data_IF_230277113662
#
_entry.id   IF_230277113662
#
_cell.length_a   1.000
_cell.length_b   1.000
_cell.length_c   1.000
_cell.angle_alpha   90.00
_cell.angle_beta   90.00
_cell.angle_gamma   90.00
#
_symmetry.space_group_name_H-M   'P 1'
#
loop_
_entity.id
_entity.type
_entity.pdbx_description
1 polymer ?
#
# COMPACT_ATOMS: atom_id res chain seq x y z
N UNK A 1 -9.49 -19.92 -15.25
CA UNK A 1 -10.64 -18.40 -15.20
C UNK A 1 -9.66 -17.25 -15.40
N UNK A 2 -9.51 -16.30 -16.01
CA UNK A 2 -9.03 -15.49 -16.54
C UNK A 2 -9.48 -14.12 -15.53
N UNK A 3 -8.91 -13.36 -14.60
CA UNK A 3 -9.69 -12.31 -14.01
C UNK A 3 -9.08 -11.32 -13.89
N UNK A 4 -8.86 -9.94 -14.61
CA UNK A 4 -8.40 -8.65 -14.43
C UNK A 4 -8.73 -8.18 -13.05
N UNK A 5 -7.51 -7.46 -12.75
CA UNK A 5 -8.16 -6.56 -11.04
C UNK A 5 -7.43 -5.08 -12.01
N UNK A 6 -7.93 -4.09 -11.92
CA UNK A 6 -7.35 -2.50 -11.66
C UNK A 6 -7.56 -2.59 -10.29
N UNK A 7 -5.97 -2.10 -9.86
CA UNK A 7 -5.50 -1.32 -8.80
C UNK A 7 -5.72 0.14 -8.49
N UNK A 8 -5.88 0.41 -7.22
CA UNK A 8 -6.01 2.33 -6.98
C UNK A 8 -4.75 2.78 -6.97
N UNK A 9 -4.61 3.87 -7.26
CA UNK A 9 -3.09 4.70 -7.71
C UNK A 9 -2.16 4.60 -6.73
N UNK A 10 -2.64 4.76 -5.47
CA UNK A 10 -1.77 4.93 -4.35
C UNK A 10 -1.40 4.03 -3.41
N UNK A 11 -0.67 3.75 -3.36
CA UNK A 11 -0.32 2.20 -2.42
C UNK A 11 -0.88 2.00 -1.43
N UNK A 12 -1.49 2.82 -0.29
CA UNK A 12 -2.27 2.49 0.66
C UNK A 12 -3.54 2.08 0.48
N UNK A 13 -4.17 2.32 -0.78
CA UNK A 13 -5.14 2.16 -1.10
C UNK A 13 -5.22 0.65 -1.90
N UNK A 14 -3.86 0.51 -2.61
CA UNK A 14 -4.00 -0.63 -3.18
C UNK A 14 -3.77 -1.72 -2.22
N UNK A 15 -2.59 -1.52 -1.05
CA UNK A 15 -3.29 -2.69 -0.04
C UNK A 15 -4.26 -2.96 0.69
N UNK A 16 -5.36 -1.94 0.59
CA UNK A 16 -6.47 -2.26 1.05
C UNK A 16 -7.49 -2.69 0.40
N UNK A 17 -7.32 -2.88 -1.10
CA UNK A 17 -8.12 -3.85 -1.65
C UNK A 17 -7.58 -5.30 -0.89
N UNK A 18 -6.71 -5.47 -0.62
CA UNK A 18 -6.19 -6.79 -0.23
C UNK A 18 -7.41 -8.24 0.59
N UNK A 19 -8.11 -7.77 1.18
CA UNK A 19 -8.98 -8.43 2.12
C UNK A 19 -10.34 -8.49 1.15
N UNK A 20 -10.57 -7.43 0.15
CA UNK A 20 -11.85 -8.02 -0.65
C UNK A 20 -11.13 -8.69 -1.94
N UNK A 21 -10.28 -8.58 -2.72
CA UNK A 21 -9.10 -9.60 -3.29
C UNK A 21 -9.37 -11.15 -2.88
N UNK A 22 -8.93 -11.13 -1.89
CA UNK A 22 -9.19 -12.57 -1.05
C UNK A 22 -10.21 -12.90 -1.46
N UNK A 23 -11.44 -13.04 -1.24
CA UNK A 23 -12.95 -12.88 -1.34
C UNK A 23 -13.29 -13.06 -2.38
N UNK A 24 -13.22 -12.42 -3.27
CA UNK A 24 -13.37 -12.60 -4.51
C UNK A 24 -12.45 -13.98 -5.22
N UNK A 25 -11.40 -14.31 -4.88
CA UNK A 25 -10.44 -15.18 -5.37
C UNK A 25 -10.85 -16.53 -4.12
N UNK A 26 -11.58 -16.54 -3.16
CA UNK A 26 -12.00 -17.35 -2.15
C UNK A 26 -13.53 -17.76 -3.48
N UNK A 27 -14.60 -17.13 -3.75
CA UNK A 27 -15.32 -17.23 -4.95
C UNK A 27 -15.06 -17.64 -5.64
N UNK A 28 -14.60 -17.49 -6.78
CA UNK A 28 -13.66 -18.27 -8.05
C UNK A 28 -13.12 -19.39 -7.74
N UNK A 29 -12.42 -19.47 -6.69
CA UNK A 29 -11.45 -21.02 -6.61
C UNK A 29 -10.16 -20.73 -7.31
N UNK A 30 -10.08 -21.55 -8.27
CA UNK A 30 -8.84 -21.72 -8.86
C UNK A 30 -8.77 -20.83 -10.16
N UNK A 31 -8.44 -19.14 -10.05
CA UNK A 31 -8.49 -18.29 -10.90
C UNK A 31 -6.93 -17.83 -11.27
N UNK A 32 -6.59 -17.34 -12.59
CA UNK A 32 -5.34 -17.13 -12.72
C UNK A 32 -5.56 -15.34 -12.52
N UNK A 33 -5.13 -14.59 -11.92
CA UNK A 33 -5.06 -13.31 -11.82
C UNK A 33 -4.09 -12.54 -12.55
N UNK A 34 -4.75 -11.76 -12.87
CA UNK A 34 -3.64 -10.74 -14.11
C UNK A 34 -4.10 -8.98 -13.08
N UNK A 35 -2.86 -8.35 -12.68
CA UNK A 35 -3.06 -7.13 -12.27
C UNK A 35 -2.95 -6.12 -13.13
N UNK A 36 -3.70 -4.71 -13.41
CA UNK A 36 -3.52 -3.80 -13.95
C UNK A 36 -3.35 -2.46 -13.22
N UNK A 37 -2.24 -1.67 -13.15
CA UNK A 37 -2.42 -0.02 -12.27
C UNK A 37 -1.05 0.58 -12.20
N UNK A 38 -1.32 1.12 -11.09
CA UNK A 38 0.11 2.30 -10.84
C UNK A 38 1.23 0.88 -10.46
N UNK A 39 2.41 1.83 -10.73
CA UNK A 39 3.81 1.15 -10.80
C UNK A 39 3.64 0.53 -9.10
N UNK A 40 3.66 2.01 -8.22
CA UNK A 40 3.56 1.30 -6.99
C UNK A 40 2.46 0.18 -6.46
N UNK A 41 1.31 0.45 -6.38
CA UNK A 41 0.07 -0.61 -6.38
C UNK A 41 0.41 -1.98 -7.03
N UNK A 42 0.81 -2.34 -8.37
CA UNK A 42 1.14 -3.64 -9.01
C UNK A 42 2.69 -3.88 -8.29
N UNK A 43 3.39 -3.30 -7.55
CA UNK A 43 5.05 -3.68 -7.16
C UNK A 43 4.60 -4.81 -5.77
N UNK A 44 3.39 -3.79 -5.08
CA UNK A 44 3.04 -4.03 -3.82
C UNK A 44 2.28 -5.44 -3.92
N UNK A 45 1.62 -6.14 -4.81
CA UNK A 45 0.65 -6.78 -4.56
C UNK A 45 1.28 -8.08 -5.85
N UNK A 46 2.20 -7.99 -6.86
CA UNK A 46 2.47 -8.84 -7.89
C UNK A 46 3.05 -10.15 -7.09
N UNK A 47 3.64 -10.22 -5.80
CA UNK A 47 3.96 -11.70 -5.08
C UNK A 47 2.96 -12.55 -4.62
N UNK A 48 1.75 -12.05 -4.94
CA UNK A 48 0.83 -12.72 -4.29
C UNK A 48 0.74 -14.01 -5.08
N UNK A 49 0.81 -15.31 -4.78
CA UNK A 49 0.73 -16.41 -5.67
C UNK A 49 -0.04 -16.80 -6.57
N UNK A 50 -0.80 -16.29 -6.54
CA UNK A 50 -2.61 -16.31 -7.78
C UNK A 50 -2.19 -15.53 -9.02
N UNK A 51 -0.88 -14.43 -8.39
CA UNK A 51 -0.73 -13.24 -9.47
C UNK A 51 0.20 -13.84 -10.73
N UNK A 52 -0.34 -14.31 -11.80
CA UNK A 52 0.03 -14.68 -12.66
C UNK A 52 0.78 -13.53 -13.92
N UNK A 53 0.52 -12.69 -13.87
CA UNK A 53 1.41 -11.17 -14.88
C UNK A 53 0.84 -9.92 -14.36
N UNK A 54 1.34 -9.13 -14.53
CA UNK A 54 1.33 -7.71 -14.34
C UNK A 54 1.15 -6.70 -15.19
N UNK A 55 0.57 -5.70 -15.27
CA UNK A 55 0.82 -4.49 -16.74
C UNK A 55 0.46 -3.61 -15.64
N UNK A 56 1.84 -2.50 -15.96
CA UNK A 56 2.22 -1.35 -15.20
C UNK A 56 1.33 -0.27 -16.70
N UNK A 57 0.58 1.05 -15.73
CA UNK A 57 -0.32 1.79 -15.95
C UNK A 57 1.03 3.07 -16.26
N UNK A 58 1.31 3.71 -17.16
CA UNK A 58 1.68 4.83 -17.00
C UNK A 58 1.17 6.05 -17.19
N UNK A 59 1.16 7.43 -16.16
CA UNK A 59 0.57 8.84 -16.68
C UNK A 59 0.12 8.90 -17.73
N UNK A 60 1.15 9.02 -18.99
CA UNK A 60 1.26 8.69 -20.24
C UNK A 60 -0.02 8.46 -21.10
N UNK A 61 -1.05 9.03 -21.46
CA UNK A 61 -2.21 8.08 -22.32
C UNK A 61 -2.41 7.07 -23.38
N UNK A 62 -0.89 7.94 -24.22
CA UNK A 62 -0.42 6.73 -25.40
C UNK A 62 -0.14 5.37 -24.99
N UNK A 63 0.99 5.20 -23.86
CA UNK A 63 1.39 4.19 -23.40
C UNK A 63 0.30 3.11 -22.82
N UNK A 64 -0.54 3.85 -21.97
CA UNK A 64 -1.40 3.36 -21.16
C UNK A 64 -2.55 2.66 -22.68
N UNK A 65 -2.55 2.85 -23.74
CA UNK A 65 -3.41 2.76 -24.44
C UNK A 65 -2.54 1.67 -25.01
N UNK A 66 -1.38 1.41 -25.39
CA UNK A 66 -0.71 0.67 -26.25
C UNK A 66 -0.90 -0.60 -25.07
N UNK A 67 -0.65 -0.43 -23.66
CA UNK A 67 -0.74 -1.52 -22.41
C UNK A 67 -2.54 -2.09 -22.54
N UNK A 68 -2.99 -1.66 -23.10
CA UNK A 68 -4.42 -1.58 -23.24
C UNK A 68 -4.88 -2.57 -24.35
N UNK A 69 -3.90 -2.31 -25.08
CA UNK A 69 -4.03 -2.98 -26.21
C UNK A 69 -3.84 -4.35 -26.70
N UNK A 70 -2.16 -4.42 -25.85
CA UNK A 70 -2.01 -5.61 -25.71
C UNK A 70 -2.27 -6.64 -24.77
N UNK A 71 -3.30 -6.32 -23.95
CA UNK A 71 -3.86 -6.93 -22.92
C UNK A 71 -5.01 -8.31 -23.47
N UNK A 72 -4.98 -9.81 -23.14
CA UNK A 72 -5.52 -10.21 -23.73
C UNK A 72 -6.68 -10.32 -23.27
N UNK A 73 -7.61 -11.59 -23.47
CA UNK A 73 -9.14 -11.31 -23.41
C UNK A 73 -9.46 -12.02 -21.89
N UNK A 74 -10.16 -11.66 -20.74
CA UNK A 74 -10.43 -11.87 -19.72
C UNK A 74 -12.22 -12.41 -19.48
N UNK A 75 -11.80 -13.11 -18.51
CA UNK A 75 -13.32 -13.88 -18.23
C UNK A 75 -14.36 -12.76 -17.49
N UNK A 76 -13.78 -12.09 -16.54
CA UNK A 76 -13.76 -11.11 -15.72
C UNK A 76 -12.85 -10.08 -15.35
N UNK A 77 -13.40 -8.83 -15.34
CA UNK A 77 -12.22 -7.44 -14.94
C UNK A 77 -13.21 -6.90 -13.70
N UNK A 78 -12.06 -6.30 -12.63
CA UNK A 78 -12.67 -5.86 -12.07
C UNK A 78 -11.98 -4.23 -11.58
N UNK A 79 -12.55 -3.23 -11.78
CA UNK A 79 -11.75 -2.01 -11.18
C UNK A 79 -12.31 -1.76 -9.89
N UNK A 80 -11.32 -1.15 -9.06
CA UNK A 80 -11.25 -0.75 -7.80
C UNK A 80 -11.07 0.60 -7.93
N UNK A 81 -11.08 1.05 -9.23
CA UNK A 81 -11.05 2.56 -9.33
C UNK A 81 -12.63 3.10 -9.71
N UNK A 82 -12.59 4.45 -9.24
CA UNK A 82 -13.88 5.28 -9.81
C UNK A 82 -13.48 6.75 -10.67
N UNK A 83 -12.10 6.60 -10.97
CA UNK A 83 -12.19 8.09 -12.14
C UNK A 83 -12.78 7.92 -13.57
N UNK A 84 -12.30 9.35 -13.83
CA UNK A 84 -13.46 9.40 -15.26
C UNK A 84 -12.38 8.12 -16.30
N UNK A 85 -10.60 8.13 -16.09
CA UNK A 85 -10.04 7.83 -16.66
C UNK A 85 -10.32 6.50 -16.69
N UNK A 86 -10.20 5.97 -15.84
CA UNK A 86 -10.61 4.35 -15.28
C UNK A 86 -11.93 3.68 -16.22
N UNK A 87 -13.17 4.72 -15.76
CA UNK A 87 -14.07 4.65 -16.61
C UNK A 87 -14.12 4.42 -18.04
N UNK A 88 -13.21 5.52 -18.77
CA UNK A 88 -12.89 4.99 -20.61
C UNK A 88 -11.92 4.21 -20.92
N UNK A 89 -10.86 3.62 -19.41
CA UNK A 89 -10.36 2.23 -20.17
C UNK A 89 -10.70 1.34 -19.93
N UNK A 90 -12.30 1.00 -19.00
CA UNK A 90 -12.60 -0.15 -19.11
C UNK A 90 -13.51 -0.48 -20.10
N UNK A 91 -13.43 0.51 -21.19
CA UNK A 91 -14.47 -0.03 -22.79
C UNK A 91 -13.28 -0.67 -23.67
N UNK A 92 -12.04 -0.62 -23.12
CA UNK A 92 -10.74 -0.93 -23.99
C UNK A 92 -10.23 -2.09 -23.71
N UNK A 93 -11.01 -2.79 -22.41
CA UNK A 93 -10.34 -3.84 -21.67
C UNK A 93 -11.33 -5.20 -22.35
N UNK A 94 -10.85 -6.35 -23.30
CA UNK A 94 -11.86 -7.67 -23.30
C UNK A 94 -12.18 -8.15 -22.79
N UNK A 95 -13.36 -7.90 -21.89
CA UNK A 95 -13.34 -8.95 -20.71
C UNK A 95 -15.42 -9.77 -21.08
N UNK A 96 -15.65 -10.60 -20.56
CA UNK A 96 -17.10 -11.15 -20.81
C UNK A 96 -17.75 -10.14 -19.46
N UNK A 97 -17.44 -9.60 -18.65
CA UNK A 97 -17.91 -9.52 -17.47
C UNK A 97 -17.12 -8.21 -17.13
N UNK A 98 -17.71 -7.39 -16.60
CA UNK A 98 -16.90 -5.58 -15.69
C UNK A 98 -17.32 -5.32 -14.91
N UNK A 99 -17.10 -5.34 -14.02
CA UNK A 99 -17.57 -4.26 -12.16
C UNK A 99 -16.66 -3.34 -12.35
N UNK A 100 -16.72 -2.14 -11.62
CA UNK A 100 -16.19 -0.95 -11.56
C UNK A 100 -16.52 -0.04 -10.31
N UNK A 101 -15.18 0.03 -9.03
CA UNK A 101 -15.58 0.80 -8.19
C UNK A 101 -16.67 1.81 -8.38
N UNK A 102 -17.34 2.28 -7.57
CA UNK A 102 -18.10 4.08 -7.84
C UNK A 102 -18.01 4.43 -6.42
N UNK A 103 -16.80 5.22 -5.87
CA UNK A 103 -16.65 5.67 -5.01
C UNK A 103 -18.38 6.81 -4.24
N UNK A 104 -19.07 7.17 -5.03
CA UNK A 104 -20.67 7.61 -4.83
C UNK A 104 -21.57 7.19 -4.07
N UNK A 105 -21.39 5.73 -4.17
CA UNK A 105 -22.08 4.51 -3.91
C UNK A 105 -21.83 4.27 -2.41
N UNK A 106 -20.52 3.86 -2.23
CA UNK A 106 -20.33 3.62 -0.99
C UNK A 106 -19.49 4.85 -0.44
N UNK A 107 -20.45 5.58 0.33
CA UNK A 107 -19.86 7.04 1.14
C UNK A 107 -19.23 6.72 2.60
N UNK A 108 -20.01 5.58 3.46
CA UNK A 108 -19.86 5.44 4.51
C UNK A 108 -18.66 4.56 5.20
N UNK A 109 -17.93 4.45 6.27
CA UNK A 109 -16.79 3.21 6.50
C UNK A 109 -15.69 3.18 6.08
N UNK A 110 -14.78 2.75 6.94
CA UNK A 110 -13.63 2.01 6.08
C UNK A 110 -13.16 1.41 4.99
N UNK A 111 -12.75 2.40 4.11
CA UNK A 111 -12.19 2.18 2.70
C UNK A 111 -11.72 0.29 2.51
N UNK A 112 -11.52 -0.14 3.82
CA UNK A 112 -11.75 -1.96 2.89
C UNK A 112 -12.61 -2.20 3.39
N UNK A 113 -13.84 -1.52 4.12
CA UNK A 113 -15.60 -2.74 3.87
C UNK A 113 -16.19 -2.09 2.36
N UNK A 114 -14.90 -0.82 2.22
CA UNK A 114 -15.91 0.28 1.08
C UNK A 114 -15.84 -0.78 -0.27
N UNK A 115 -14.40 -1.25 -0.76
CA UNK A 115 -13.85 -2.31 -1.61
C UNK A 115 -14.44 -3.47 -1.14
N UNK A 116 -14.31 -3.96 0.06
CA UNK A 116 -15.08 -5.75 0.00
C UNK A 116 -16.57 -5.31 0.01
N UNK A 117 -17.61 -3.95 0.27
CA UNK A 117 -19.04 -4.49 -0.06
C UNK A 117 -18.72 -4.38 -1.74
N UNK A 118 -18.33 -3.31 -2.34
CA UNK A 118 -18.36 -3.52 -4.07
C UNK A 118 -18.03 -4.57 -4.62
N UNK A 119 -17.27 -6.14 -3.97
CA UNK A 119 -17.07 -7.46 -4.71
C UNK A 119 -18.19 -7.93 -4.03
N UNK A 120 -18.86 -7.76 -2.62
CA UNK A 120 -20.13 -8.06 -2.24
C UNK A 120 -21.02 -8.00 -3.65
N UNK A 121 -21.56 -6.93 -4.15
CA UNK A 121 -22.67 -5.98 -4.71
C UNK A 121 -22.01 -6.95 -6.31
N UNK A 122 -21.10 -7.25 -6.85
CA UNK A 122 -20.72 -7.63 -7.80
C UNK A 122 -21.33 -8.75 -8.44
N UNK A 123 -20.88 -9.56 -6.96
CA UNK A 123 -20.68 -11.03 -7.35
C UNK A 123 -21.46 -11.36 -6.51
N UNK A 124 -22.92 -10.82 -5.81
CA UNK A 124 -24.08 -11.17 -4.79
C UNK A 124 -23.66 -12.29 -3.46
N UNK A 125 -22.39 -12.20 -3.05
CA UNK A 125 -22.19 -12.76 -2.16
C UNK A 125 -21.96 -11.81 -0.99
N UNK A 126 -22.14 -12.36 0.30
CA UNK A 126 -21.79 -11.70 1.64
C UNK A 126 -20.83 -12.01 2.61
N UNK A 127 -19.65 -11.46 2.05
CA UNK A 127 -18.44 -11.68 2.97
C UNK A 127 -18.00 -10.38 3.98
N UNK A 128 -17.06 -10.96 5.05
CA UNK A 128 -16.52 -10.33 5.65
C UNK A 128 -15.40 -9.71 5.22
N UNK A 129 -14.64 -8.33 5.63
CA UNK A 129 -13.21 -8.55 4.91
C UNK A 129 -12.27 -8.73 6.40
N UNK A 130 -11.22 -9.67 6.19
CA UNK A 130 -10.51 -10.00 6.91
C UNK A 130 -9.10 -9.19 7.03
N UNK A 131 -7.91 -9.10 7.35
CA UNK A 131 -7.25 -8.88 7.68
C UNK A 131 -6.82 -7.89 6.51
N UNK A 132 -5.64 -7.05 6.05
CA UNK A 132 -5.03 -6.71 5.27
C UNK A 132 -3.75 -7.70 4.91
N UNK A 133 -3.54 -8.39 3.58
CA UNK A 133 -2.38 -9.01 2.96
C UNK A 133 -1.54 -8.77 2.55
N UNK A 134 0.18 -8.68 2.82
CA UNK A 134 1.11 -9.33 1.87
C UNK A 134 1.92 -10.45 1.77
N UNK A 135 2.38 -10.58 0.81
CA UNK A 135 3.22 -11.44 0.77
C UNK A 135 4.93 -10.92 0.31
N UNK A 136 5.77 -11.17 1.76
CA UNK A 136 6.61 -10.46 1.82
C UNK A 136 7.90 -11.97 1.71
N UNK A 137 8.85 -11.99 0.87
CA UNK A 137 9.93 -12.68 1.60
C UNK A 137 10.39 -12.21 2.65
N UNK A 138 10.18 -12.64 4.34
CA UNK A 138 11.23 -12.73 4.67
C UNK A 138 11.62 -13.36 5.58
N UNK A 139 12.91 -13.08 6.04
CA UNK A 139 13.71 -14.10 7.11
C UNK A 139 13.68 -12.86 8.28
N UNK A 140 13.34 -13.07 9.09
CA UNK A 140 13.85 -12.17 10.86
C UNK A 140 14.84 -12.72 10.63
N UNK A 141 15.68 -11.79 10.47
CA UNK A 141 17.54 -12.24 10.94
C UNK A 141 17.57 -11.92 12.40
N UNK A 142 18.33 -12.85 13.44
CA UNK A 142 19.18 -12.44 14.18
C UNK A 142 19.08 -11.39 14.85
N UNK A 143 18.99 -10.63 15.99
CA UNK A 143 19.44 -9.34 16.09
C UNK A 143 19.72 -9.38 17.43
N UNK A 144 20.66 -8.53 18.04
CA UNK A 144 21.24 -7.85 19.51
C UNK A 144 19.73 -7.13 19.80
N UNK A 145 19.48 -6.21 19.04
CA UNK A 145 18.43 -4.63 18.96
C UNK A 145 17.69 -5.12 18.44
N UNK A 146 16.35 -4.62 18.44
CA UNK A 146 14.84 -4.61 18.01
C UNK A 146 15.39 -3.44 16.92
N UNK A 147 14.11 -3.75 15.90
CA UNK A 147 14.16 -2.54 14.72
C UNK A 147 13.05 -1.29 15.16
N UNK A 148 13.27 -0.40 15.44
CA UNK A 148 12.18 0.76 15.04
C UNK A 148 12.33 1.30 14.20
N UNK A 149 10.88 1.51 13.10
CA UNK A 149 11.21 2.39 11.75
C UNK A 149 10.38 3.89 12.10
N UNK A 150 10.82 4.68 11.19
CA UNK A 150 10.36 5.82 11.02
C UNK A 150 10.11 5.90 10.24
N UNK A 151 8.72 6.40 9.24
CA UNK A 151 8.06 7.01 8.35
C UNK A 151 7.75 8.67 8.23
N UNK A 152 8.44 9.99 8.45
CA UNK A 152 7.76 11.41 8.48
C UNK A 152 7.23 11.49 7.50
N UNK A 153 6.73 10.53 6.82
CA UNK A 153 6.27 11.22 5.40
C UNK A 153 4.61 11.06 5.10
N UNK A 154 4.44 12.07 4.22
CA UNK A 154 2.80 11.55 3.88
C UNK A 154 3.14 12.48 2.54
N UNK A 155 2.62 11.56 1.19
CA UNK A 155 2.86 12.02 0.17
C UNK A 155 2.10 12.96 -0.18
N UNK A 156 0.93 13.37 0.23
CA UNK A 156 -0.57 13.90 0.27
C UNK A 156 -0.84 15.33 1.44
N UNK A 157 -0.19 16.07 0.97
CA UNK A 157 -0.48 17.44 2.47
C UNK A 157 0.73 17.74 2.98
N UNK A 158 0.98 18.58 3.49
CA UNK A 158 2.00 19.07 3.97
C UNK A 158 1.70 18.76 6.05
N UNK A 159 0.20 19.04 5.92
CA UNK A 159 -0.63 19.14 7.01
C UNK A 159 -0.69 17.57 7.97
N UNK A 160 -0.32 16.83 7.07
CA UNK A 160 -0.78 15.24 7.71
C UNK A 160 1.29 15.02 8.61
N UNK A 161 1.51 15.81 8.22
CA UNK A 161 3.33 15.34 8.34
C UNK A 161 3.68 16.12 9.77
N UNK A 162 3.63 15.02 10.92
CA UNK A 162 4.44 15.49 12.12
C UNK A 162 5.66 16.37 11.95
N UNK A 163 5.76 17.08 12.67
CA UNK A 163 7.68 17.94 12.65
C UNK A 163 8.68 16.86 12.82
N UNK A 164 9.77 16.94 11.91
CA UNK A 164 10.81 15.91 11.74
C UNK A 164 11.70 16.09 13.15
N UNK A 165 11.68 16.77 13.72
CA UNK A 165 12.08 16.88 15.10
C UNK A 165 11.52 16.19 16.29
N UNK A 166 10.04 15.79 16.20
CA UNK A 166 9.42 15.00 17.31
C UNK A 166 9.75 13.55 16.74
N UNK A 167 10.24 12.99 15.42
CA UNK A 167 10.42 11.70 15.05
C UNK A 167 11.64 11.41 15.70
N UNK A 168 12.56 12.47 15.62
CA UNK A 168 14.22 12.62 16.23
C UNK A 168 13.85 12.48 17.96
N UNK A 169 13.43 13.22 18.84
CA UNK A 169 13.02 13.39 19.58
C UNK A 169 12.75 11.80 20.11
N UNK A 170 11.59 10.99 19.64
CA UNK A 170 11.38 9.85 20.01
C UNK A 170 12.09 8.85 19.43
N UNK A 171 13.22 8.84 18.33
CA UNK A 171 14.67 7.79 18.07
C UNK A 171 15.29 8.18 19.13
N UNK A 172 15.66 8.94 19.52
CA UNK A 172 16.85 9.77 20.74
C UNK A 172 16.60 8.60 21.47
N UNK A 173 15.12 8.87 22.69
CA UNK A 173 14.76 8.27 23.50
C UNK A 173 15.20 6.80 23.41
N UNK A 174 14.34 6.15 22.05
CA UNK A 174 14.66 4.55 21.81
C UNK A 174 15.94 4.15 21.82
N UNK A 175 16.90 5.05 21.16
CA UNK A 175 18.36 4.44 20.31
C UNK A 175 18.97 3.77 21.61
N UNK A 176 18.59 3.68 22.52
CA UNK A 176 19.21 2.44 23.57
C UNK A 176 18.56 1.12 23.34
N UNK A 177 17.69 0.64 23.32
CA UNK A 177 16.96 -0.12 22.78
C UNK A 177 16.81 -0.34 21.81
N UNK A 178 16.90 0.30 20.58
CA UNK A 178 16.12 -0.01 19.36
C UNK A 178 17.68 0.48 18.12
N UNK A 179 17.66 -0.40 16.81
CA UNK A 179 18.30 0.08 16.19
C UNK A 179 17.34 0.96 15.48
N UNK A 180 17.63 1.92 14.48
CA UNK A 180 16.82 2.91 13.53
C UNK A 180 16.50 2.84 12.50
N UNK A 181 15.77 2.69 11.80
CA UNK A 181 15.50 2.96 10.23
C UNK A 181 14.50 4.09 9.93
N UNK A 182 14.96 4.94 9.21
CA UNK A 182 14.39 6.46 8.63
C UNK A 182 13.97 5.89 7.25
N UNK A 183 12.39 5.46 6.74
CA UNK A 183 11.80 5.54 5.84
C UNK A 183 11.60 7.04 4.97
N UNK A 184 11.02 6.62 3.64
CA UNK A 184 10.31 8.33 2.75
C UNK A 184 10.72 7.72 1.11
N UNK A 185 9.65 8.53 0.51
CA UNK A 185 10.05 8.57 -0.82
C UNK A 185 10.80 9.50 -0.64
N UNK A 186 10.91 9.80 -2.58
CA UNK A 186 11.60 11.05 -2.70
C UNK A 186 11.16 12.64 -2.02
N UNK A 187 9.94 12.75 -2.00
CA UNK A 187 9.39 14.05 -1.07
C UNK A 187 10.03 13.91 -0.04
N UNK A 188 10.23 12.97 0.83
CA UNK A 188 9.92 13.06 1.98
C UNK A 188 11.75 13.07 2.72
N UNK A 189 12.64 13.09 1.44
CA UNK A 189 14.32 13.27 1.60
C UNK A 189 14.79 13.92 2.75
N UNK A 190 13.97 15.39 2.53
CA UNK A 190 14.66 16.21 3.32
C UNK A 190 13.90 16.26 4.93
N UNK A 191 13.07 15.70 5.01
CA UNK A 191 12.41 15.63 6.39
C UNK A 191 13.45 14.46 7.08
N UNK A 192 13.70 13.10 6.07
CA UNK A 192 14.41 12.23 6.45
C UNK A 192 15.94 12.63 7.05
N UNK A 193 16.09 13.88 6.47
CA UNK A 193 17.73 14.36 6.75
C UNK A 193 17.78 14.81 7.32
N UNK A 194 16.03 16.14 7.90
CA UNK A 194 16.47 16.68 9.41
C UNK A 194 15.96 16.00 10.60
N UNK A 195 15.29 14.67 10.24
CA UNK A 195 15.40 13.97 11.26
C UNK A 195 17.34 13.43 11.71
N UNK A 196 17.65 12.72 11.00
CA UNK A 196 19.43 12.45 10.58
C UNK A 196 20.05 13.14 11.25
N UNK A 197 20.19 14.61 11.33
CA UNK A 197 21.05 15.39 11.64
C UNK A 197 20.80 15.88 12.82
N UNK A 198 19.64 15.77 13.66
CA UNK A 198 19.13 15.73 15.06
C UNK A 198 19.87 14.75 15.74
N UNK A 199 20.10 13.23 14.94
CA UNK A 199 20.59 12.13 15.55
C UNK A 199 21.72 12.30 15.85
N UNK A 200 22.90 12.87 14.98
CA UNK A 200 24.40 13.22 14.61
C UNK A 200 24.23 13.80 16.22
N UNK A 201 23.75 15.27 15.94
CA UNK A 201 24.12 16.32 17.06
C UNK A 201 23.99 15.81 18.56
N UNK A 202 23.30 14.49 18.74
CA UNK A 202 23.06 13.94 19.90
C UNK A 202 23.65 12.77 20.11
N UNK A 203 24.86 12.47 19.50
CA UNK A 203 25.23 10.94 19.44
C UNK A 203 24.86 9.81 18.65
N UNK A 204 23.34 9.83 18.53
CA UNK A 204 23.21 8.84 18.09
C UNK A 204 23.46 8.27 16.35
N UNK A 205 24.54 7.20 16.94
CA UNK A 205 24.89 6.02 15.46
C UNK A 205 24.17 4.94 15.06
N UNK A 206 23.30 4.16 15.95
CA UNK A 206 23.31 3.43 15.52
C UNK A 206 21.33 3.67 14.73
N UNK A 207 21.48 4.29 13.70
CA UNK A 207 20.36 4.72 12.83
C UNK A 207 21.05 3.91 11.39
N UNK A 208 19.81 3.95 9.95
CA UNK A 208 20.22 3.75 8.95
C UNK A 208 19.29 4.73 8.26
N UNK A 209 19.47 5.49 7.38
CA UNK A 209 18.45 6.54 6.56
C UNK A 209 18.25 6.06 5.00
N UNK A 210 17.43 5.52 4.84
CA UNK A 210 16.47 4.88 3.57
C UNK A 210 15.70 5.58 3.08
N UNK A 211 15.66 6.87 2.91
CA UNK A 211 14.74 7.86 2.64
C UNK A 211 15.00 7.84 1.12
N UNK A 212 14.25 7.46 -0.17
CA UNK A 212 14.33 7.74 -1.63
C UNK A 212 15.42 6.67 -2.12
N UNK A 213 15.82 6.02 -1.61
CA UNK A 213 17.05 4.71 -2.15
C UNK A 213 16.38 3.37 -2.09
N UNK A 214 15.19 3.11 -1.56
CA UNK A 214 14.57 1.77 -1.33
C UNK A 214 13.40 1.79 -2.96
N UNK A 215 13.33 0.30 -3.44
CA UNK A 215 12.50 0.28 -4.43
C UNK A 215 10.95 -0.44 -3.47
N UNK A 216 9.55 -0.48 -3.79
CA UNK A 216 9.00 -0.80 -3.33
C UNK A 216 8.73 -2.49 -2.93
N UNK A 217 9.34 -3.14 -3.34
CA UNK A 217 9.76 -4.65 -2.57
C UNK A 217 10.88 -4.31 -1.74
N UNK A 218 11.89 -3.80 -1.65
CA UNK A 218 13.20 -3.32 -0.11
C UNK A 218 12.10 -2.82 0.61
N UNK A 219 11.07 -1.84 0.51
CA UNK A 219 10.55 -0.96 1.41
C UNK A 219 9.59 -2.28 2.60
N UNK A 220 8.98 -2.84 1.01
CA UNK A 220 8.24 -4.30 1.90
C UNK A 220 8.73 -4.85 3.01
N UNK A 221 9.94 -5.32 2.22
CA UNK A 221 10.77 -6.47 3.14
C UNK A 221 11.73 -6.09 4.32
N UNK A 222 12.08 -4.45 4.02
CA UNK A 222 12.62 -4.09 5.53
C UNK A 222 11.31 -3.40 6.43
N UNK A 223 10.10 -3.21 6.29
CA UNK A 223 9.40 -2.71 7.07
C UNK A 223 8.77 -4.06 7.95
N UNK A 224 8.73 -5.16 7.34
CA UNK A 224 8.34 -6.49 7.36
C UNK A 224 9.29 -7.43 8.63
N UNK A 225 10.80 -6.70 8.63
CA UNK A 225 11.97 -6.76 9.24
C UNK A 225 11.97 -6.01 11.15
N UNK A 226 10.70 -4.70 11.00
CA UNK A 226 10.73 -4.38 12.25
C UNK A 226 9.92 -4.86 13.38
N UNK A 227 10.38 -4.45 14.46
CA UNK A 227 9.67 -4.51 15.68
C UNK A 227 8.50 -3.98 15.86
N UNK A 228 8.71 -2.34 15.58
CA UNK A 228 7.78 -1.29 15.34
C UNK A 228 8.16 -0.46 14.61
N UNK A 229 6.64 0.20 13.76
CA UNK A 229 6.85 1.62 13.37
C UNK A 229 6.27 3.00 13.92
N UNK A 230 6.89 3.86 13.41
CA UNK A 230 5.95 5.14 13.81
C UNK A 230 6.01 6.02 12.66
N UNK A 231 4.71 6.38 11.86
CA UNK A 231 4.76 6.77 11.10
C UNK A 231 3.51 7.60 10.65
N UNK A 232 3.37 8.44 9.64
CA UNK A 232 2.37 9.50 9.41
C UNK A 232 1.23 8.52 8.68
N UNK A 233 -0.25 9.19 8.56
CA UNK A 233 -1.15 9.17 7.78
C UNK A 233 -0.38 8.66 6.03
N UNK A 234 0.20 7.06 5.94
CA UNK A 234 0.64 7.20 4.56
C UNK A 234 0.66 5.84 4.00
N UNK A 235 0.68 5.26 2.57
CA UNK A 235 1.25 4.28 2.55
C UNK A 235 1.75 3.22 2.98
N UNK A 236 3.10 3.63 3.92
CA UNK A 236 4.02 2.80 4.82
C UNK A 236 2.97 2.25 6.14
N UNK A 237 2.39 2.94 6.33
CA UNK A 237 1.30 2.63 7.41
C UNK A 237 0.44 1.00 7.10
N UNK A 238 -0.03 1.11 6.45
CA UNK A 238 -0.97 -0.07 5.26
C UNK A 238 -0.11 -1.12 4.91
N UNK A 239 1.28 -1.15 4.49
CA UNK A 239 2.58 -2.12 4.35
C UNK A 239 2.25 -2.61 6.11
N UNK A 240 2.83 -1.88 7.02
CA UNK A 240 2.61 -2.52 8.19
C UNK A 240 1.71 -3.17 8.79
N UNK A 241 0.90 -2.64 8.76
CA UNK A 241 -0.64 -3.08 8.86
C UNK A 241 -0.84 -4.89 8.58
N UNK A 242 -0.85 -4.85 6.98
CA UNK A 242 -0.04 -5.82 6.23
C UNK A 242 0.05 -7.04 6.20
N UNK A 243 1.39 -6.58 7.20
CA UNK A 243 2.45 -7.19 7.70
C UNK A 243 2.60 -7.92 9.03
N UNK A 244 1.43 -7.52 9.89
CA UNK A 244 1.19 -7.48 11.01
C UNK A 244 2.52 -6.92 12.05
N UNK A 245 2.79 -5.62 12.04
CA UNK A 245 3.91 -5.24 12.67
C UNK A 245 3.08 -4.06 13.11
N UNK A 246 3.52 -3.86 14.70
CA UNK A 246 3.02 -2.85 15.45
C UNK A 246 3.51 -1.60 15.15
N UNK A 247 2.26 -0.83 15.08
CA UNK A 247 2.27 0.45 14.56
C UNK A 247 1.37 1.53 14.92
N UNK A 248 2.39 2.64 14.93
CA UNK A 248 1.92 4.18 15.48
C UNK A 248 1.87 4.60 14.75
N UNK A 249 0.04 5.01 14.64
CA UNK A 249 0.44 5.89 13.52
C UNK A 249 -0.31 7.29 13.57
N UNK A 250 0.46 8.08 13.45
CA UNK A 250 0.07 9.78 13.81
C UNK A 250 -0.72 10.41 12.50
N UNK A 251 -2.52 10.46 12.86
CA UNK A 251 -3.18 11.44 12.04
C UNK A 251 -2.91 13.20 12.40
N UNK A 252 -3.28 13.61 11.21
CA UNK A 252 -3.38 15.02 10.89
C UNK A 252 -4.91 15.15 10.74
N UNK A 253 -5.40 16.33 9.83
CA UNK A 253 -6.53 16.96 9.50
C UNK A 253 -7.51 15.41 8.85
N UNK A 254 -6.70 14.08 8.43
CA UNK A 254 -7.48 13.25 7.85
C UNK A 254 -8.38 12.69 8.63
N UNK A 255 -9.58 11.97 8.52
CA UNK A 255 -10.78 11.21 8.72
C UNK A 255 -9.69 9.98 9.23
N UNK A 256 -9.58 9.50 10.35
CA UNK A 256 -8.73 7.86 10.56
C UNK A 256 -9.62 7.01 10.22
N UNK A 257 -11.12 7.32 10.54
CA UNK A 257 -12.29 6.58 10.31
C UNK A 257 -12.33 5.51 9.29
N UNK A 258 -11.85 6.41 8.40
CA UNK A 258 -11.80 6.17 6.69
C UNK A 258 -10.40 5.44 6.44
N UNK A 259 -9.43 5.81 6.79
CA UNK A 259 -7.75 5.08 6.14
C UNK A 259 -7.05 4.67 7.39
N UNK A 260 -7.60 4.47 8.63
CA UNK A 260 -6.77 3.95 9.82
C UNK A 260 -6.46 2.10 9.27
N UNK A 261 -5.51 1.99 10.08
CA UNK A 261 -4.76 0.48 10.13
C UNK A 261 -6.12 -0.48 10.17
N UNK A 262 -5.95 -1.44 9.09
CA UNK A 262 -6.49 -2.11 9.13
C UNK A 262 -6.17 -3.57 9.49
N UNK A 263 -6.08 -4.12 10.68
CA UNK A 263 -5.63 -5.55 11.42
C UNK A 263 -6.74 -6.76 11.34
#
# INVERSE_FOLDING_TARGET
MKILIELPTWLGDGVMTTPAIENLLHHYGEAEVYLVGSFISVEALKNNPKVIKTYVLDKNFLNTFKVLQSLEEFDVFFSFRSSFRARLMKLFIKSKVKYQFNKNIYLEGHQVEKYNNFINESLKINSIPNSLKLNAKNKKEERTKKLLGLNPGASYGSAKRWHPRRFSEVAIELSTRYDIIIFGGVREKEAAKNIEKYLIEMGVNNYQNLASITTINELISQIANLDILITGDSGPMHLAAALQIPTVAIFGPTNHDETSQWM
#
